data_IF_769352563068
#
_entry.id   IF_769352563068
#
_cell.length_a   1.000
_cell.length_b   1.000
_cell.length_c   1.000
_cell.angle_alpha   90.00
_cell.angle_beta   90.00
_cell.angle_gamma   90.00
#
_symmetry.space_group_name_H-M   'P 1'
#
loop_
_entity.id
_entity.type
_entity.pdbx_description
1 polymer ?
#
# COMPACT_ATOMS: atom_id res chain seq x y z
N UNK A 1 -9.29 49.00 -7.83
CA UNK A 1 -8.55 47.31 -8.47
C UNK A 1 -7.70 46.93 -7.21
N UNK A 2 -8.05 45.92 -6.09
CA UNK A 2 -7.58 45.44 -5.21
C UNK A 2 -7.14 44.17 -5.62
N UNK A 3 -5.52 43.93 -4.98
CA UNK A 3 -5.04 42.81 -5.67
C UNK A 3 -5.35 41.20 -4.34
N UNK A 4 -6.48 40.48 -4.86
CA UNK A 4 -6.40 39.66 -3.82
C UNK A 4 -4.71 38.55 -3.69
N UNK A 5 -3.94 38.53 -2.37
CA UNK A 5 -2.86 38.06 -2.52
C UNK A 5 -3.30 36.46 -2.17
N UNK A 6 -2.77 35.47 -3.34
CA UNK A 6 -3.45 34.08 -2.77
C UNK A 6 -3.11 33.23 -1.49
N UNK A 7 -3.64 32.29 -0.86
CA UNK A 7 -3.19 32.11 0.55
C UNK A 7 -2.37 30.71 0.16
N UNK A 8 -1.32 30.83 -0.86
CA UNK A 8 -0.63 29.73 -0.75
C UNK A 8 0.95 30.04 -0.70
N UNK A 9 1.20 31.46 -0.46
CA UNK A 9 2.39 32.22 0.09
C UNK A 9 3.13 32.16 1.36
N UNK A 10 1.65 32.08 2.29
CA UNK A 10 1.17 32.03 3.52
C UNK A 10 2.32 30.67 4.08
N UNK A 11 1.65 29.66 3.46
CA UNK A 11 2.53 28.07 3.93
C UNK A 11 3.65 27.53 3.71
N UNK A 12 4.70 28.38 3.18
CA UNK A 12 5.81 28.40 2.55
C UNK A 12 6.99 28.51 3.33
N UNK A 13 6.74 29.74 3.87
CA UNK A 13 7.52 30.58 5.05
C UNK A 13 7.33 29.52 6.33
N UNK A 14 6.42 28.71 6.81
CA UNK A 14 6.26 28.54 8.52
C UNK A 14 7.65 27.34 8.70
N UNK A 15 7.95 26.75 7.44
CA UNK A 15 8.17 25.23 7.46
C UNK A 15 10.14 25.38 7.46
N UNK A 16 10.62 26.97 6.88
CA UNK A 16 12.32 26.91 7.13
C UNK A 16 12.31 27.35 8.38
N UNK A 17 11.72 27.40 9.41
CA UNK A 17 12.72 28.05 10.68
C UNK A 17 13.13 27.01 11.78
N UNK A 18 12.32 26.08 11.52
CA UNK A 18 12.62 25.04 12.67
C UNK A 18 13.53 23.94 12.61
N UNK A 19 14.83 23.68 11.46
CA UNK A 19 15.52 23.22 11.16
C UNK A 19 17.26 23.70 11.47
N UNK A 20 17.22 25.15 11.89
CA UNK A 20 18.95 25.65 12.16
C UNK A 20 19.13 25.45 13.94
N UNK A 21 18.09 25.11 14.63
CA UNK A 21 18.78 24.58 16.05
C UNK A 21 18.89 23.28 16.76
N UNK A 22 18.97 21.93 15.85
CA UNK A 22 19.40 20.69 16.43
C UNK A 22 20.63 20.15 16.53
N UNK A 23 22.09 21.66 15.83
CA UNK A 23 23.31 20.99 15.08
C UNK A 23 23.94 21.21 15.89
N UNK A 24 24.09 22.02 16.95
CA UNK A 24 25.09 22.19 17.81
C UNK A 24 24.92 21.85 19.44
N UNK A 25 25.17 20.62 19.27
CA UNK A 25 24.82 19.71 20.74
C UNK A 25 25.73 18.49 20.51
N UNK A 26 26.67 17.74 19.82
CA UNK A 26 27.09 16.68 20.09
C UNK A 26 28.62 16.56 19.82
N UNK A 27 29.49 17.55 20.41
CA UNK A 27 31.02 17.27 20.47
C UNK A 27 31.72 16.84 21.87
N UNK A 28 31.19 16.05 22.55
CA UNK A 28 32.11 16.16 23.72
C UNK A 28 31.80 14.29 24.58
N UNK A 29 32.15 13.84 24.10
CA UNK A 29 32.25 12.48 25.80
C UNK A 29 33.71 11.44 25.32
N UNK A 30 34.61 11.86 26.35
CA UNK A 30 36.27 11.08 26.27
C UNK A 30 36.14 9.83 26.41
N UNK A 31 37.33 9.45 25.74
CA UNK A 31 37.44 7.51 25.85
C UNK A 31 37.90 7.92 26.91
N UNK A 32 36.78 6.38 28.09
CA UNK A 32 37.06 5.49 29.00
C UNK A 32 37.37 4.34 28.61
N UNK A 33 38.90 3.67 28.75
CA UNK A 33 38.97 2.40 28.04
C UNK A 33 38.63 1.74 30.00
N UNK A 34 37.59 0.96 29.69
CA UNK A 34 36.91 -0.01 30.87
C UNK A 34 36.65 -1.56 30.15
N UNK A 35 38.11 -2.19 30.87
CA UNK A 35 37.50 -3.89 30.17
C UNK A 35 36.44 -4.30 31.51
N UNK A 36 35.19 -4.72 30.81
CA UNK A 36 34.36 -5.55 31.47
C UNK A 36 34.05 -6.97 31.21
N UNK A 37 34.58 -7.85 32.08
CA UNK A 37 34.62 -9.15 31.43
C UNK A 37 33.23 -9.81 31.14
N UNK A 38 32.56 -10.12 30.08
CA UNK A 38 31.48 -10.18 29.47
C UNK A 38 30.98 -11.86 30.50
N UNK A 39 29.77 -11.65 31.52
CA UNK A 39 29.23 -12.44 31.61
C UNK A 39 28.47 -13.62 30.89
N UNK A 40 29.29 -15.12 30.35
CA UNK A 40 27.82 -15.60 29.53
C UNK A 40 26.57 -15.55 29.39
N UNK A 41 26.07 -14.93 28.08
CA UNK A 41 24.53 -14.79 27.66
C UNK A 41 23.81 -15.93 28.88
N UNK A 42 22.30 -15.98 29.30
CA UNK A 42 21.65 -16.74 29.63
C UNK A 42 20.86 -16.89 28.09
N UNK A 43 20.83 -18.50 27.64
CA UNK A 43 20.45 -19.27 26.60
C UNK A 43 19.00 -18.57 26.27
N UNK A 44 18.70 -17.47 25.56
CA UNK A 44 17.67 -16.74 25.22
C UNK A 44 16.64 -17.82 24.75
N UNK A 45 15.67 -18.53 25.30
CA UNK A 45 14.53 -19.17 24.64
C UNK A 45 13.45 -18.48 24.47
N UNK A 46 13.89 -17.84 23.18
CA UNK A 46 12.42 -17.17 22.38
C UNK A 46 11.02 -17.79 22.65
N UNK A 47 9.96 -17.45 23.15
CA UNK A 47 8.61 -17.85 22.87
C UNK A 47 8.50 -18.14 21.69
N UNK A 48 8.29 -19.26 21.32
CA UNK A 48 7.77 -19.92 19.95
C UNK A 48 6.11 -19.00 19.93
N UNK A 49 6.30 -17.62 19.27
CA UNK A 49 5.00 -17.26 18.77
C UNK A 49 4.35 -18.36 17.83
N UNK A 50 2.91 -18.34 18.23
CA UNK A 50 2.21 -18.99 17.11
C UNK A 50 2.52 -18.67 15.71
N UNK A 51 2.85 -19.53 14.96
CA UNK A 51 3.11 -19.20 13.50
C UNK A 51 2.18 -19.13 12.92
N UNK A 52 1.63 -17.52 12.99
CA UNK A 52 0.52 -16.84 11.89
C UNK A 52 0.48 -17.31 10.51
N UNK A 53 -0.36 -18.57 10.06
CA UNK A 53 -0.22 -18.65 8.44
C UNK A 53 -0.50 -16.77 7.96
N UNK A 54 0.40 -16.88 7.03
CA UNK A 54 0.44 -15.50 6.17
C UNK A 54 -1.03 -15.89 5.48
N UNK A 55 -1.96 -14.77 5.63
CA UNK A 55 -3.15 -14.82 5.11
C UNK A 55 -3.29 -15.73 3.22
N UNK A 56 -4.04 -15.95 2.89
CA UNK A 56 -3.93 -16.21 1.62
C UNK A 56 -3.27 -15.36 0.39
N UNK A 57 -2.67 -15.97 -0.49
CA UNK A 57 -2.72 -14.53 -1.81
C UNK A 57 -3.11 -15.03 -2.61
N UNK A 58 -3.42 -14.40 -3.85
CA UNK A 58 -4.39 -14.53 -5.31
C UNK A 58 -3.61 -13.32 -6.41
N UNK A 59 -3.05 -13.54 -7.24
CA UNK A 59 -2.31 -12.95 -8.02
C UNK A 59 -2.85 -12.42 -9.42
N UNK A 60 -3.21 -11.45 -10.02
CA UNK A 60 -3.67 -11.10 -11.32
C UNK A 60 -3.35 -10.10 -12.02
N UNK A 61 -2.97 -10.63 -12.88
CA UNK A 61 -1.89 -9.69 -14.34
C UNK A 61 -2.65 -8.74 -14.67
N UNK A 62 -2.25 -7.51 -15.12
CA UNK A 62 -3.01 -6.86 -16.32
C UNK A 62 -2.40 -7.00 -17.35
N UNK A 63 -2.63 -7.45 -17.88
CA UNK A 63 -2.05 -7.82 -19.76
C UNK A 63 -2.70 -7.49 -20.89
N UNK A 64 -2.09 -7.10 -22.04
CA UNK A 64 -2.98 -6.73 -23.07
C UNK A 64 -4.12 -5.95 -22.99
N UNK A 65 -4.59 -4.94 -22.10
CA UNK A 65 -5.37 -4.58 -21.88
C UNK A 65 -6.89 -5.09 -21.20
N UNK A 66 -5.97 -6.37 -20.35
CA UNK A 66 -7.23 -7.01 -19.71
C UNK A 66 -6.90 -7.91 -18.62
N UNK A 67 -7.60 -7.85 -17.76
CA UNK A 67 -7.25 -8.51 -16.22
C UNK A 67 -7.02 -10.20 -16.40
N UNK A 68 -6.05 -11.10 -15.79
CA UNK A 68 -6.04 -12.37 -16.06
C UNK A 68 -5.77 -12.92 -14.64
N UNK A 69 -6.36 -13.78 -13.94
CA UNK A 69 -7.70 -14.36 -14.89
C UNK A 69 -8.64 -13.35 -14.61
N UNK A 70 -9.80 -13.82 -15.66
CA UNK A 70 -11.16 -12.72 -15.76
C UNK A 70 -11.84 -12.77 -14.82
N UNK A 71 -12.71 -14.35 -13.78
CA UNK A 71 -13.02 -14.13 -12.72
C UNK A 71 -12.24 -15.12 -11.74
N UNK A 72 -12.71 -14.78 -10.75
CA UNK A 72 -11.47 -14.96 -9.49
C UNK A 72 -12.25 -15.62 -8.34
N UNK A 73 -12.15 -16.75 -7.81
CA UNK A 73 -13.10 -17.31 -6.67
C UNK A 73 -11.94 -17.63 -5.35
N UNK A 74 -12.56 -16.95 -4.34
CA UNK A 74 -11.33 -16.70 -3.26
C UNK A 74 -12.23 -17.18 -2.00
N UNK A 75 -11.47 -17.46 -0.62
CA UNK A 75 -12.02 -17.50 0.37
C UNK A 75 -12.36 -16.23 0.83
N UNK A 76 -13.09 -15.48 1.97
CA UNK A 76 -13.16 -14.81 2.84
C UNK A 76 -12.03 -14.27 3.48
N UNK A 77 -10.67 -13.31 3.46
CA UNK A 77 -9.32 -13.23 4.48
C UNK A 77 -8.78 -12.99 2.89
N UNK A 78 -8.59 -13.52 2.14
CA UNK A 78 -7.87 -13.71 0.85
C UNK A 78 -7.38 -11.96 0.34
N UNK A 79 -6.35 -11.89 0.42
CA UNK A 79 -5.53 -11.06 -0.45
C UNK A 79 -5.37 -11.07 -2.11
N UNK A 80 -6.09 -9.79 -2.95
CA UNK A 80 -5.92 -10.21 -3.86
C UNK A 80 -4.70 -9.00 -4.35
N UNK A 81 -3.89 -9.39 -5.33
CA UNK A 81 -2.91 -8.31 -5.79
C UNK A 81 -2.95 -8.13 -7.24
N UNK A 82 -3.19 -7.36 -7.99
CA UNK A 82 -3.24 -6.59 -9.34
C UNK A 82 -1.87 -6.19 -9.68
N UNK A 83 -0.83 -6.72 -10.37
CA UNK A 83 0.20 -6.33 -11.08
C UNK A 83 -0.05 -5.67 -12.64
N UNK A 84 0.55 -4.69 -12.86
CA UNK A 84 -0.15 -3.90 -13.71
C UNK A 84 1.49 -4.04 -14.70
N UNK A 85 1.37 -5.37 -16.00
CA UNK A 85 2.41 -5.76 -16.40
C UNK A 85 2.54 -5.39 -17.83
N UNK A 86 1.56 -4.03 -18.38
CA UNK A 86 1.69 -3.32 -19.67
C UNK A 86 2.41 -1.98 -19.44
N UNK A 87 2.89 -1.44 -20.95
CA UNK A 87 3.73 -0.22 -20.27
C UNK A 87 2.85 0.70 -20.36
N UNK A 88 1.53 0.51 -20.59
CA UNK A 88 0.67 1.57 -20.02
C UNK A 88 -0.01 1.48 -18.58
N UNK A 89 -0.28 2.85 -18.52
CA UNK A 89 -1.14 3.25 -17.08
C UNK A 89 -2.48 2.43 -16.93
N UNK A 90 -2.84 1.72 -15.84
CA UNK A 90 -4.16 1.17 -15.43
C UNK A 90 -4.71 1.52 -14.38
N UNK A 91 -5.77 1.02 -13.95
CA UNK A 91 -6.57 1.15 -12.73
C UNK A 91 -7.25 -0.04 -12.39
N UNK A 92 -7.38 -0.16 -11.00
CA UNK A 92 -7.96 -1.18 -10.78
C UNK A 92 -9.07 -0.93 -9.64
N UNK A 93 -10.59 -0.59 -10.09
CA UNK A 93 -11.43 0.24 -9.54
C UNK A 93 -12.45 -1.00 -9.16
N UNK A 94 -12.98 -0.70 -7.82
CA UNK A 94 -14.55 -1.58 -7.66
C UNK A 94 -15.45 -0.84 -8.28
N UNK A 95 -16.59 -1.36 -9.26
CA UNK A 95 -18.08 -1.28 -9.86
C UNK A 95 -18.68 -1.30 -8.95
N UNK A 96 -19.36 -0.16 -8.25
CA UNK A 96 -20.58 -0.27 -7.57
C UNK A 96 -21.50 -0.44 -7.67
N UNK A 97 -22.38 -1.85 -6.76
CA UNK A 97 -23.65 -1.58 -7.09
C UNK A 97 -24.53 -1.01 -6.44
N UNK A 98 -26.05 -1.45 -6.87
CA UNK A 98 -26.43 -0.31 -5.71
C UNK A 98 -26.68 -0.75 -4.29
N UNK A 99 -26.32 -1.56 -3.76
CA UNK A 99 -26.30 -1.62 -2.35
C UNK A 99 -24.91 -1.22 -2.08
N UNK A 100 -23.98 -1.89 -2.92
CA UNK A 100 -22.64 -1.61 -2.55
C UNK A 100 -21.50 0.03 -2.51
N UNK A 101 -21.09 0.65 -1.94
CA UNK A 101 -20.64 1.59 -2.35
C UNK A 101 -19.02 1.27 -2.93
N UNK A 102 -18.30 2.18 -3.49
CA UNK A 102 -17.05 1.92 -4.08
C UNK A 102 -16.30 1.45 -2.89
N UNK A 103 -15.55 -0.04 -2.73
CA UNK A 103 -14.71 0.00 -1.90
C UNK A 103 -13.16 -0.29 -1.80
N UNK A 104 -13.00 -0.46 -3.52
CA UNK A 104 -11.41 0.50 -4.16
C UNK A 104 -11.00 1.01 -5.04
N UNK A 105 -9.90 1.83 -5.03
CA UNK A 105 -9.87 2.13 -5.64
C UNK A 105 -7.83 2.72 -6.27
N UNK A 106 -7.43 1.67 -7.12
CA UNK A 106 -5.60 2.26 -6.89
C UNK A 106 -5.45 2.79 -7.39
N UNK A 107 -6.31 4.33 -7.71
CA UNK A 107 -5.51 5.23 -8.50
C UNK A 107 -4.47 4.60 -9.77
N UNK A 108 -3.58 5.54 -10.30
CA UNK A 108 -3.03 5.42 -11.48
C UNK A 108 -1.90 4.32 -11.35
N UNK A 109 -2.26 3.05 -11.88
CA UNK A 109 -0.86 2.34 -11.67
C UNK A 109 0.13 2.15 -12.81
N UNK A 110 1.68 2.37 -13.01
CA UNK A 110 2.17 2.59 -13.99
C UNK A 110 3.06 1.17 -14.33
N UNK A 111 3.63 1.08 -15.62
CA UNK A 111 3.98 -0.59 -15.48
C UNK A 111 4.72 -0.86 -14.47
N UNK A 112 4.60 -2.24 -14.04
CA UNK A 112 5.47 -3.05 -13.11
C UNK A 112 4.67 -2.42 -11.57
N UNK A 113 3.47 -1.68 -11.48
CA UNK A 113 3.44 -1.48 -10.22
C UNK A 113 2.45 -2.69 -9.96
N UNK A 114 2.05 -2.45 -8.36
CA UNK A 114 1.32 -3.78 -8.20
C UNK A 114 -0.05 -2.52 -6.87
N UNK A 115 -1.28 -3.20 -7.09
CA UNK A 115 -2.37 -2.85 -5.94
C UNK A 115 -2.95 -3.85 -5.45
N UNK A 116 -2.77 -4.20 -3.92
CA UNK A 116 -3.62 -5.50 -3.19
C UNK A 116 -4.92 -4.71 -2.71
N UNK A 117 -5.84 -5.69 -2.55
CA UNK A 117 -6.87 -5.68 -1.43
C UNK A 117 -7.17 -7.26 -0.41
N UNK A 118 -7.60 -6.67 0.21
CA UNK A 118 -8.01 -7.86 1.71
C UNK A 118 -9.62 -8.04 1.11
N UNK A 119 -10.30 -9.09 0.86
CA UNK A 119 -12.14 -9.49 0.71
C UNK A 119 -12.13 -9.86 1.94
N UNK A 120 -12.48 -9.40 2.91
CA UNK A 120 -12.87 -10.08 4.29
C UNK A 120 -14.67 -10.51 4.16
N UNK A 121 -15.22 -10.39 3.38
CA UNK A 121 -16.78 -10.27 3.03
C UNK A 121 -16.85 -11.31 1.76
N UNK A 122 -17.92 -11.90 2.17
CA UNK A 122 -18.71 -12.67 1.14
C UNK A 122 -19.04 -12.26 0.31
N UNK A 123 -19.33 -12.52 -1.22
CA UNK A 123 -19.86 -11.58 -2.21
C UNK A 123 -18.81 -12.05 -3.30
N UNK A 124 -19.83 -11.37 -4.78
CA UNK A 124 -19.34 -10.83 -5.56
C UNK A 124 -19.20 -9.21 -5.99
N UNK A 125 -18.03 -9.17 -6.29
CA UNK A 125 -17.36 -7.84 -6.22
C UNK A 125 -16.64 -8.01 -7.90
N UNK A 126 -17.65 -6.56 -8.84
CA UNK A 126 -17.18 -6.65 -10.42
C UNK A 126 -16.29 -5.26 -9.69
N UNK A 127 -15.05 -5.66 -10.54
CA UNK A 127 -14.01 -4.69 -11.36
C UNK A 127 -14.34 -4.37 -12.00
N UNK A 128 -12.61 -3.13 -12.99
CA UNK A 128 -12.38 -3.00 -14.07
C UNK A 128 -11.69 -1.28 -14.00
N UNK A 129 -11.18 -1.23 -15.33
CA UNK A 129 -10.25 -0.21 -15.43
C UNK A 129 -11.37 0.87 -16.51
N UNK A 130 -11.67 2.05 -16.03
CA UNK A 130 -12.21 3.03 -16.53
C UNK A 130 -11.74 3.35 -17.59
N UNK A 131 -10.26 3.24 -17.55
CA UNK A 131 -9.46 3.58 -19.12
C UNK A 131 -9.70 2.92 -19.77
N UNK A 132 -9.34 1.44 -19.90
CA UNK A 132 -10.14 0.36 -20.65
C UNK A 132 -11.02 0.48 -21.48
N UNK A 133 -12.01 1.58 -22.23
CA UNK A 133 -12.71 1.37 -22.62
C UNK A 133 -13.44 0.34 -23.18
N UNK A 134 -14.54 -0.22 -23.07
CA UNK A 134 -15.19 -1.04 -23.98
C UNK A 134 -16.24 -2.23 -22.66
N UNK A 135 -16.61 -1.28 -21.13
CA UNK A 135 -17.05 -2.07 -20.09
C UNK A 135 -17.19 -3.44 -19.92
N UNK A 136 -15.98 -3.46 -20.04
CA UNK A 136 -15.61 -5.14 -19.93
C UNK A 136 -15.48 -5.01 -17.91
N UNK A 137 -16.30 -5.64 -17.26
CA UNK A 137 -16.11 -6.05 -15.69
C UNK A 137 -15.52 -7.52 -15.57
N UNK A 138 -14.76 -7.46 -14.88
CA UNK A 138 -14.13 -8.61 -14.28
C UNK A 138 -14.79 -9.22 -12.97
N UNK A 139 -14.28 -10.49 -12.26
CA UNK A 139 -15.19 -10.61 -11.04
C UNK A 139 -14.69 -11.10 -10.23
N UNK A 140 -14.19 -10.89 -9.14
CA UNK A 140 -14.25 -11.54 -7.56
C UNK A 140 -15.39 -12.33 -6.93
N UNK A 141 -15.20 -13.69 -6.87
CA UNK A 141 -16.27 -13.89 -5.97
C UNK A 141 -15.70 -15.19 -4.75
N UNK A 142 -15.95 -14.13 -3.82
CA UNK A 142 -15.62 -14.80 -2.03
C UNK A 142 -16.38 -15.52 -1.29
N UNK A 143 -16.18 -16.62 -1.21
CA UNK A 143 -16.82 -17.86 -0.32
C UNK A 143 -16.51 -18.07 0.85
#
# INVERSE_FOLDING_TARGET
>A
MSKIKNNQEILYTFSQKSYGILVIALISITLICGCVSVPSSPKSTSPILPATTPPPQVLVSIKARAFDPAILTIEAGTTVTWTNEDPMMHHVVHLPEVNHPELFDSGPLSSMQSFSYIFQEKGRFAYGDPQIGGGRSYLVIVE
#
